data_IF_498344025382
#
_entry.id   IF_498344025382
#
_cell.length_a   1.000
_cell.length_b   1.000
_cell.length_c   1.000
_cell.angle_alpha   90.00
_cell.angle_beta   90.00
_cell.angle_gamma   90.00
#
_symmetry.space_group_name_H-M   'P 1'
#
loop_
_entity.id
_entity.type
_entity.pdbx_description
1 polymer ?
#
# COMPACT_ATOMS: atom_id res chain seq x y z
N UNK A 1 2.51 11.06 20.87
CA UNK A 1 3.28 11.39 20.22
C UNK A 1 2.94 11.33 18.60
N UNK A 2 2.08 11.09 18.02
CA UNK A 2 1.46 10.43 17.09
C UNK A 2 1.40 11.58 15.56
N UNK A 3 1.91 12.95 15.85
CA UNK A 3 1.25 14.37 14.92
C UNK A 3 3.07 14.34 13.58
N UNK A 4 3.70 13.37 14.63
CA UNK A 4 5.33 13.83 12.84
C UNK A 4 4.42 13.01 11.70
N UNK A 5 4.04 11.88 12.21
CA UNK A 5 3.24 10.96 11.04
C UNK A 5 3.02 12.02 9.59
N UNK A 6 1.36 12.44 10.09
CA UNK A 6 0.94 13.23 9.52
C UNK A 6 1.28 14.56 9.35
N UNK A 7 2.41 14.97 9.61
CA UNK A 7 2.77 16.25 9.40
C UNK A 7 3.85 15.85 7.51
N UNK A 8 4.12 14.96 7.66
CA UNK A 8 4.52 14.83 5.79
C UNK A 8 3.99 14.62 4.83
N UNK A 9 2.37 14.17 5.22
CA UNK A 9 1.50 14.23 4.10
C UNK A 9 0.49 16.09 4.33
N UNK A 10 0.93 16.43 5.19
CA UNK A 10 0.37 17.64 5.32
C UNK A 10 1.13 18.90 4.45
N UNK A 11 2.47 18.49 4.27
CA UNK A 11 3.49 19.68 3.79
C UNK A 11 3.71 19.01 2.37
N UNK A 12 2.89 17.58 1.78
CA UNK A 12 3.47 17.58 0.32
C UNK A 12 1.61 18.16 -0.47
N UNK A 13 1.04 18.26 0.21
CA UNK A 13 -0.53 18.58 -0.47
C UNK A 13 -0.75 17.60 -1.43
N UNK A 14 -1.20 16.46 -1.43
CA UNK A 14 -1.12 15.80 -2.60
C UNK A 14 -2.79 16.20 -3.15
N UNK A 15 -3.09 16.10 -4.53
CA UNK A 15 -4.31 16.26 -4.92
C UNK A 15 -4.88 15.00 -5.06
N UNK A 16 -6.23 15.08 -5.09
CA UNK A 16 -7.08 13.49 -4.94
C UNK A 16 -6.47 12.71 -6.69
N UNK A 17 -5.61 13.34 -7.71
CA UNK A 17 -5.51 12.41 -8.37
C UNK A 17 -3.94 11.78 -7.90
N UNK A 18 -3.04 12.53 -7.96
CA UNK A 18 -1.76 11.96 -7.31
C UNK A 18 -2.04 10.98 -6.13
N UNK A 19 -2.96 11.34 -4.97
CA UNK A 19 -3.41 9.96 -4.18
C UNK A 19 -3.79 8.91 -4.77
N UNK A 20 -4.51 8.91 -5.62
CA UNK A 20 -5.46 7.81 -6.45
C UNK A 20 -4.04 6.95 -7.00
N UNK A 21 -3.68 7.52 -8.31
CA UNK A 21 -2.33 7.06 -8.71
C UNK A 21 -1.43 6.68 -7.61
N UNK A 22 -0.90 6.92 -6.11
CA UNK A 22 -0.54 6.32 -5.28
C UNK A 22 -0.62 5.21 -4.83
N UNK A 23 -1.94 5.36 -4.44
CA UNK A 23 -2.37 4.14 -3.80
C UNK A 23 -2.53 2.93 -5.08
N UNK A 24 -3.01 3.26 -6.36
CA UNK A 24 -2.76 2.37 -7.70
C UNK A 24 -1.01 1.75 -7.83
N UNK A 25 -0.39 2.41 -7.45
CA UNK A 25 1.13 2.12 -7.42
C UNK A 25 1.43 1.16 -6.27
N UNK A 26 0.89 1.81 -5.47
CA UNK A 26 1.33 0.81 -3.66
C UNK A 26 0.59 -0.89 -4.52
N UNK A 27 -0.60 -0.46 -4.78
CA UNK A 27 -1.73 -1.83 -4.61
C UNK A 27 -0.75 -3.04 -6.16
N UNK A 28 -0.48 -2.40 -6.64
CA UNK A 28 0.35 -2.84 -7.83
C UNK A 28 1.99 -3.65 -7.13
N UNK A 29 2.49 -3.27 -6.43
CA UNK A 29 3.95 -3.91 -6.09
C UNK A 29 3.62 -5.21 -5.75
N UNK A 30 4.43 -5.74 -5.93
CA UNK A 30 4.63 -7.36 -6.08
C UNK A 30 5.38 -7.89 -4.63
N UNK A 31 4.75 -7.65 -3.75
CA UNK A 31 5.36 -7.95 -2.33
C UNK A 31 4.92 -9.46 -1.77
N UNK A 32 4.50 -9.95 -2.29
CA UNK A 32 4.09 -11.96 -2.11
C UNK A 32 4.61 -12.10 -2.23
N UNK A 33 5.36 -13.37 -1.61
CA UNK A 33 6.30 -14.32 -1.94
C UNK A 33 5.51 -15.47 -2.75
N UNK A 34 3.98 -15.84 -2.61
CA UNK A 34 3.23 -16.17 -3.25
C UNK A 34 2.54 -16.18 -4.38
N UNK A 35 3.63 -15.37 -5.23
CA UNK A 35 3.12 -14.46 -6.46
C UNK A 35 3.82 -15.62 -7.45
N UNK A 36 2.93 -15.80 -8.16
CA UNK A 36 3.82 -16.51 -9.75
C UNK A 36 4.66 -15.80 -10.55
N UNK A 37 5.89 -15.88 -11.18
CA UNK A 37 6.82 -15.15 -12.00
C UNK A 37 5.61 -14.17 -12.85
N UNK A 38 5.20 -14.59 -13.85
CA UNK A 38 3.72 -13.94 -14.70
C UNK A 38 2.91 -13.41 -13.78
N UNK A 39 2.78 -13.20 -12.46
CA UNK A 39 1.43 -12.40 -11.47
C UNK A 39 2.40 -11.14 -11.05
N UNK A 40 3.90 -11.43 -11.25
CA UNK A 40 5.03 -10.42 -10.71
C UNK A 40 4.92 -9.33 -11.70
N UNK A 41 5.48 -10.09 -13.15
CA UNK A 41 5.57 -9.36 -14.24
C UNK A 41 4.47 -8.13 -14.31
N UNK A 42 3.05 -8.71 -14.30
CA UNK A 42 1.80 -8.13 -14.83
C UNK A 42 2.02 -6.94 -13.59
N UNK A 43 2.18 -7.07 -12.22
CA UNK A 43 1.80 -6.01 -11.41
C UNK A 43 3.00 -4.88 -11.04
N UNK A 44 4.38 -5.41 -11.95
CA UNK A 44 5.14 -4.42 -12.45
C UNK A 44 4.92 -3.50 -13.79
N UNK A 45 4.66 -4.33 -14.32
CA UNK A 45 3.68 -3.17 -15.36
C UNK A 45 2.69 -2.44 -15.11
N UNK A 46 1.86 -2.61 -14.25
CA UNK A 46 0.92 -1.95 -14.12
C UNK A 46 1.10 -0.87 -12.71
N UNK A 47 2.27 -1.17 -12.23
CA UNK A 47 3.07 -0.29 -11.51
C UNK A 47 3.46 0.97 -11.89
N UNK A 48 4.35 0.86 -13.42
CA UNK A 48 5.55 1.46 -14.35
C UNK A 48 4.06 2.28 -14.72
N UNK A 49 3.02 1.93 -15.22
CA UNK A 49 1.62 2.43 -16.00
C UNK A 49 1.37 3.54 -15.65
N UNK A 50 0.81 3.45 -13.88
CA UNK A 50 0.39 4.35 -12.73
C UNK A 50 1.14 5.14 -12.89
N UNK A 51 2.70 4.96 -12.33
CA UNK A 51 3.88 6.01 -12.38
C UNK A 51 3.87 6.89 -13.63
N UNK A 52 3.57 6.05 -14.91
CA UNK A 52 4.09 6.70 -15.90
C UNK A 52 2.44 7.85 -16.33
N UNK A 53 1.42 7.52 -15.70
CA UNK A 53 0.22 8.51 -15.87
C UNK A 53 0.40 9.82 -14.90
N UNK A 54 1.37 9.11 -14.01
CA UNK A 54 1.06 10.17 -12.37
C UNK A 54 2.35 11.33 -12.99
N UNK A 55 3.62 11.02 -13.61
CA UNK A 55 4.27 11.86 -14.30
C UNK A 55 3.99 12.86 -15.72
N UNK A 56 3.09 12.36 -16.34
CA UNK A 56 2.62 12.93 -17.24
C UNK A 56 1.57 14.11 -16.66
N UNK A 57 0.83 13.66 -15.47
CA UNK A 57 -0.37 14.06 -15.06
C UNK A 57 0.46 15.52 -14.50
N UNK A 58 1.24 14.93 -13.58
CA UNK A 58 2.47 16.13 -12.73
C UNK A 58 3.26 17.30 -14.18
N UNK A 59 3.52 16.71 -15.13
CA UNK A 59 4.58 17.58 -15.91
C UNK A 59 3.15 18.28 -16.59
N UNK A 60 2.17 18.07 -17.21
CA UNK A 60 0.65 19.07 -17.55
C UNK A 60 0.70 19.99 -16.69
N UNK A 61 0.38 19.84 -15.69
CA UNK A 61 0.19 21.06 -14.19
C UNK A 61 1.33 21.89 -14.16
N UNK A 62 2.78 21.45 -13.83
CA UNK A 62 4.10 22.26 -13.55
C UNK A 62 5.04 22.50 -14.36
N UNK A 63 4.89 21.32 -15.31
CA UNK A 63 5.96 21.71 -16.42
C UNK A 63 6.73 20.23 -16.30
N UNK A 64 7.94 20.64 -17.17
CA UNK A 64 8.62 19.31 -17.46
C UNK A 64 9.52 19.12 -16.34
N UNK A 65 10.04 19.87 -15.73
CA UNK A 65 10.99 19.49 -14.96
C UNK A 65 10.09 19.45 -13.51
N UNK A 66 9.70 20.28 -13.05
CA UNK A 66 8.87 20.35 -11.79
C UNK A 66 7.93 19.07 -11.69
N UNK A 67 7.38 18.65 -13.42
CA UNK A 67 6.73 17.86 -12.86
C UNK A 67 7.24 16.21 -12.64
N UNK A 68 8.50 16.23 -12.82
CA UNK A 68 9.30 15.06 -12.86
C UNK A 68 9.94 15.09 -11.41
N UNK A 69 9.89 16.54 -10.69
CA UNK A 69 10.34 16.17 -9.14
C UNK A 69 9.11 16.20 -8.57
N UNK A 70 7.97 16.93 -8.81
CA UNK A 70 6.85 15.82 -8.03
C UNK A 70 6.61 14.88 -8.23
N UNK A 71 6.83 13.97 -9.37
CA UNK A 71 7.00 12.86 -8.83
C UNK A 71 8.17 11.86 -7.90
N UNK A 72 9.02 12.31 -7.59
CA UNK A 72 10.10 12.06 -6.95
C UNK A 72 9.82 12.27 -5.34
N UNK A 73 9.21 13.30 -4.94
CA UNK A 73 8.16 13.68 -4.31
C UNK A 73 7.50 12.89 -3.61
N UNK A 74 6.77 12.51 -4.34
CA UNK A 74 5.36 11.54 -3.79
C UNK A 74 6.08 9.90 -4.10
N UNK A 75 7.00 9.08 -4.68
CA UNK A 75 7.32 8.56 -4.41
C UNK A 75 8.34 8.32 -3.21
N UNK A 76 9.08 9.11 -3.00
CA UNK A 76 9.81 9.54 -1.39
C UNK A 76 8.56 9.05 -0.50
N UNK A 77 7.63 9.97 -0.30
CA UNK A 77 6.49 9.91 0.52
C UNK A 77 5.27 8.61 0.28
N UNK A 78 5.45 7.57 -0.68
CA UNK A 78 5.67 5.85 -0.31
C UNK A 78 6.52 5.33 0.34
N UNK A 79 7.54 5.64 -0.36
CA UNK A 79 8.54 5.32 0.92
C UNK A 79 8.58 4.86 1.84
N UNK A 80 8.54 6.32 2.61
CA UNK A 80 8.71 6.60 4.39
C UNK A 80 7.21 5.82 4.91
N UNK A 81 6.27 6.05 4.00
CA UNK A 81 4.92 5.53 4.25
C UNK A 81 5.13 3.87 4.85
N UNK A 82 6.00 3.20 4.04
CA UNK A 82 6.29 1.72 3.63
C UNK A 82 7.38 1.46 5.20
N UNK A 83 8.10 2.23 4.99
CA UNK A 83 9.71 2.13 6.35
C UNK A 83 8.66 2.49 7.53
N UNK A 84 7.89 3.30 7.44
CA UNK A 84 7.09 3.58 9.03
C UNK A 84 6.27 2.56 9.53
N UNK A 85 5.33 2.00 8.14
CA UNK A 85 4.64 0.70 8.32
C UNK A 85 5.34 -0.49 9.16
N UNK A 86 6.77 -0.49 8.55
CA UNK A 86 7.14 -2.02 9.32
C UNK A 86 7.74 -1.33 10.33
N UNK A 87 8.38 -0.25 10.90
CA UNK A 87 8.64 -0.19 11.88
C UNK A 87 7.23 -0.43 13.13
N UNK A 88 6.46 0.26 12.81
CA UNK A 88 5.02 0.25 13.77
C UNK A 88 4.65 -1.39 13.69
N UNK A 89 4.98 -1.99 12.88
CA UNK A 89 4.58 -3.96 13.06
C UNK A 89 6.03 -3.97 13.87
N UNK A 90 6.81 -4.23 13.68
CA UNK A 90 8.00 -4.42 14.67
C UNK A 90 7.62 -4.23 15.65
N UNK A 91 7.82 -3.01 16.34
CA UNK A 91 7.53 -2.35 17.80
C UNK A 91 6.11 -3.01 18.17
N UNK A 92 5.09 -3.08 17.31
CA UNK A 92 3.70 -3.83 17.96
C UNK A 92 4.11 -5.30 18.14
N UNK A 93 4.82 -6.14 17.55
CA UNK A 93 5.37 -7.60 18.00
C UNK A 93 6.70 -7.43 19.04
N UNK A 94 6.75 -6.31 19.43
CA UNK A 94 7.81 -6.66 20.60
C UNK A 94 7.08 -6.38 22.06
N UNK A 95 6.16 -5.48 21.87
CA UNK A 95 5.33 -5.36 22.79
C UNK A 95 4.17 -6.31 23.26
N UNK A 96 3.92 -7.11 22.20
CA UNK A 96 2.73 -8.34 22.46
C UNK A 96 3.94 -9.67 22.72
N UNK A 97 5.57 -9.42 22.84
CA UNK A 97 5.98 -10.97 23.63
C UNK A 97 6.15 -10.15 24.72
N UNK A 98 6.60 -9.03 25.03
CA UNK A 98 6.72 -8.67 26.30
C UNK A 98 5.72 -8.60 27.41
N UNK A 99 4.15 -8.17 26.91
CA UNK A 99 3.30 -8.17 27.69
C UNK A 99 2.76 -10.03 27.78
N UNK A 100 3.14 -10.89 26.98
CA UNK A 100 2.86 -12.06 27.02
C UNK A 100 3.52 -12.93 28.36
N UNK A 101 4.60 -12.30 28.98
CA UNK A 101 5.43 -12.61 29.61
C UNK A 101 5.41 -12.90 31.43
N UNK A 102 4.06 -11.90 31.34
CA UNK A 102 3.55 -11.69 32.68
C UNK A 102 2.58 -12.60 33.39
N UNK A 103 3.05 -14.03 34.61
CA UNK A 103 2.13 -15.18 34.55
C UNK A 103 1.47 -14.65 35.28
N UNK A 104 1.14 -13.67 36.01
CA UNK A 104 0.13 -13.59 37.06
C UNK A 104 -0.66 -12.14 36.98
N UNK A 105 -0.81 -11.87 35.25
CA UNK A 105 -2.17 -11.23 34.95
C UNK A 105 -2.85 -12.09 33.55
N UNK A 106 -3.67 -13.15 34.68
CA UNK A 106 -5.04 -13.22 33.69
C UNK A 106 -6.06 -12.43 33.65
N UNK A 107 -5.77 -11.68 32.37
CA UNK A 107 -7.06 -10.90 31.97
C UNK A 107 -7.40 -11.28 30.83
N UNK A 108 -8.56 -11.42 30.62
CA UNK A 108 -10.04 -11.69 29.62
C UNK A 108 -8.50 -10.80 28.23
N UNK A 109 -8.48 -11.44 26.97
CA UNK A 109 -8.59 -10.62 26.05
C UNK A 109 -9.76 -10.32 25.52
N UNK A 110 -9.91 -9.32 25.46
CA UNK A 110 -11.40 -8.84 24.66
C UNK A 110 -11.21 -9.63 23.09
N UNK A 111 -12.57 -10.31 22.81
CA UNK A 111 -12.47 -10.79 21.68
C UNK A 111 -12.39 -10.50 20.59
N UNK A 112 -12.49 -9.28 20.54
CA UNK A 112 -11.95 -8.18 19.05
C UNK A 112 -10.62 -7.96 18.77
N UNK A 113 -9.43 -8.61 19.52
CA UNK A 113 -8.39 -8.84 19.11
C UNK A 113 -8.24 -10.03 18.37
N UNK A 114 -8.73 -11.13 18.40
CA UNK A 114 -8.32 -12.29 17.92
C UNK A 114 -8.56 -12.18 16.51
N UNK A 115 -9.40 -11.46 15.89
CA UNK A 115 -10.39 -11.82 14.49
C UNK A 115 -9.07 -10.93 13.66
N UNK A 116 -8.25 -10.12 14.22
CA UNK A 116 -7.01 -9.47 12.25
C UNK A 116 -6.02 -10.48 12.81
N UNK A 117 -5.81 -11.32 13.20
CA UNK A 117 -4.92 -13.07 13.19
C UNK A 117 -5.38 -14.40 12.34
N UNK A 118 -6.53 -14.46 11.88
CA UNK A 118 -7.05 -15.23 10.90
C UNK A 118 -7.54 -14.73 9.61
N UNK A 119 -6.32 -15.52 8.54
CA UNK A 119 -6.64 -15.44 7.80
C UNK A 119 -7.78 -14.88 6.49
N UNK A 120 -7.28 -13.62 5.74
CA UNK A 120 -8.70 -13.52 5.35
C UNK A 120 -7.61 -12.70 4.21
N UNK A 121 -6.79 -14.07 3.36
CA UNK A 121 -6.89 -13.36 1.45
C UNK A 121 -8.40 -13.31 1.11
N UNK A 122 -8.93 -11.83 0.57
CA UNK A 122 -10.10 -11.74 -0.24
C UNK A 122 -9.76 -13.12 -1.29
N UNK A 123 -10.65 -13.88 -1.33
CA UNK A 123 -10.83 -15.05 -2.26
C UNK A 123 -11.10 -14.23 -3.08
N UNK A 124 -10.80 -13.64 -4.30
CA UNK A 124 -11.82 -13.14 -5.64
C UNK A 124 -12.37 -13.99 -6.75
N UNK A 125 -13.47 -14.32 -5.87
CA UNK A 125 -14.08 -15.59 -6.76
C UNK A 125 -13.92 -14.89 -8.40
N UNK A 126 -13.15 -15.38 -9.21
CA UNK A 126 -12.86 -15.63 -10.60
C UNK A 126 -13.59 -16.56 -10.65
N UNK A 127 -15.07 -16.49 -10.86
CA UNK A 127 -15.98 -17.18 -11.87
C UNK A 127 -15.66 -17.12 -13.24
N UNK A 128 -15.02 -18.65 -13.56
CA UNK A 128 -14.85 -18.50 -15.06
C UNK A 128 -16.03 -18.94 -15.98
N UNK A 129 -16.30 -17.94 -16.59
CA UNK A 129 -17.34 -18.17 -17.92
C UNK A 129 -17.78 -16.71 -17.93
N UNK A 130 -18.02 -15.93 -19.37
CA UNK A 130 -18.77 -16.01 -20.80
C UNK A 130 -18.03 -15.00 -21.16
N UNK A 131 -17.15 -15.80 -22.43
CA UNK A 131 -16.64 -14.99 -23.60
C UNK A 131 -18.37 -15.08 -24.26
N UNK A 132 -18.80 -13.86 -24.46
CA UNK A 132 -20.32 -14.01 -25.44
C UNK A 132 -18.99 -13.83 -27.05
N UNK A 133 -19.28 -14.34 -27.73
CA UNK A 133 -18.90 -14.54 -29.16
C UNK A 133 -20.06 -13.31 -29.73
N UNK A 134 -18.97 -12.10 -29.93
CA UNK A 134 -20.44 -10.83 -31.07
C UNK A 134 -20.02 -11.66 -32.55
N UNK A 135 -20.71 -12.60 -32.77
CA UNK A 135 -20.96 -12.33 -34.40
C UNK A 135 -22.41 -11.44 -34.59
N UNK A 136 -22.14 -10.55 -35.38
CA UNK A 136 -22.65 -10.33 -37.11
C UNK A 136 -22.16 -8.45 -36.88
#
# INVERSE_FOLDING_TARGET
>A
MFTKSVAHFKRVSLTNVEFALLIAIILSKSGGENLSPEGKDLLYDESAKYTNILLRYNQRRLGLIEGAQRLAECISLINRSIENAYAGRLMLSHQIKHYSMDPKTSMIVPPEIISCHRNQTPAFDLHPGRLRSSTY
#
